data_IF_761058041683
#
_entry.id   IF_761058041683
#
_cell.length_a   1.000
_cell.length_b   1.000
_cell.length_c   1.000
_cell.angle_alpha   90.00
_cell.angle_beta   90.00
_cell.angle_gamma   90.00
#
_symmetry.space_group_name_H-M   'P 1'
#
loop_
_entity.id
_entity.type
_entity.pdbx_description
1 polymer ?
#
# COMPACT_ATOMS: atom_id res chain seq x y z
N UNK A 1 54.66 -22.91 -10.85
CA UNK A 1 54.50 -22.09 -9.55
C UNK A 1 53.57 -22.07 -10.30
N UNK A 2 52.28 -22.48 -9.99
CA UNK A 2 50.57 -22.31 -10.20
C UNK A 2 50.23 -21.03 -9.22
N UNK A 3 49.84 -19.81 -9.77
CA UNK A 3 49.30 -18.91 -9.47
C UNK A 3 47.98 -19.29 -9.61
N UNK A 4 46.97 -19.38 -8.84
CA UNK A 4 45.68 -19.48 -8.41
C UNK A 4 45.47 -18.56 -8.14
N UNK A 5 44.53 -17.68 -8.98
CA UNK A 5 43.67 -16.30 -8.91
C UNK A 5 42.46 -16.63 -7.77
N UNK A 6 42.05 -16.12 -6.61
CA UNK A 6 40.99 -16.67 -6.13
C UNK A 6 39.82 -15.32 -6.74
N UNK A 7 39.02 -16.35 -7.46
CA UNK A 7 37.55 -16.00 -7.72
C UNK A 7 36.79 -15.50 -6.38
N UNK A 8 36.90 -14.35 -6.22
CA UNK A 8 35.94 -13.62 -5.48
C UNK A 8 34.37 -13.81 -6.31
N UNK A 9 33.66 -14.73 -5.22
CA UNK A 9 31.97 -15.20 -5.65
C UNK A 9 31.90 -13.75 -4.92
N UNK A 10 31.34 -13.27 -5.81
CA UNK A 10 30.17 -12.15 -5.43
C UNK A 10 28.64 -13.24 -5.27
N UNK A 11 29.07 -13.41 -4.00
CA UNK A 11 27.43 -13.73 -3.68
C UNK A 11 26.58 -12.09 -3.82
N UNK A 12 25.69 -12.06 -4.62
CA UNK A 12 24.59 -11.28 -4.85
C UNK A 12 23.74 -11.34 -3.32
N UNK A 13 24.06 -10.83 -2.78
CA UNK A 13 22.79 -10.81 -1.82
C UNK A 13 21.23 -10.15 -2.26
N UNK A 14 20.68 -10.90 -2.27
CA UNK A 14 19.08 -10.25 -3.15
C UNK A 14 18.89 -9.27 -2.10
N UNK A 15 18.47 -7.81 -2.98
CA UNK A 15 18.20 -6.40 -1.97
C UNK A 15 16.59 -7.01 -1.70
N UNK A 16 16.62 -7.22 -0.44
CA UNK A 16 15.64 -7.07 0.11
C UNK A 16 14.97 -6.16 0.12
N UNK A 17 13.05 -6.25 -0.08
CA UNK A 17 11.94 -5.07 -0.32
C UNK A 17 11.83 -4.51 1.12
N UNK A 18 12.32 -4.15 1.73
CA UNK A 18 12.04 -2.54 2.49
C UNK A 18 12.34 -1.44 2.44
N UNK A 19 13.54 -1.04 1.82
CA UNK A 19 13.42 0.26 0.97
C UNK A 19 14.10 0.54 -0.57
N UNK A 20 13.02 1.09 -1.00
CA UNK A 20 13.71 1.87 -1.94
C UNK A 20 14.82 3.42 -1.57
N UNK A 21 15.83 3.31 -2.40
CA UNK A 21 16.08 4.65 -1.63
C UNK A 21 16.14 5.79 -3.13
N UNK A 22 15.46 6.33 -2.62
CA UNK A 22 14.30 7.56 -3.45
C UNK A 22 15.44 8.83 -3.15
N UNK A 23 16.06 9.74 -3.83
CA UNK A 23 17.03 10.26 -3.62
C UNK A 23 16.31 11.62 -3.22
N UNK A 24 16.47 12.30 -2.09
CA UNK A 24 15.76 13.11 -1.11
C UNK A 24 14.68 14.29 -2.12
N UNK A 25 15.39 14.54 -3.50
CA UNK A 25 14.91 15.77 -4.58
C UNK A 25 14.75 14.78 -5.63
N UNK A 26 14.31 14.04 -5.59
CA UNK A 26 13.32 13.46 -6.88
C UNK A 26 12.80 13.94 -7.14
N UNK A 27 12.08 14.09 -8.32
CA UNK A 27 11.07 14.40 -8.59
C UNK A 27 10.52 13.29 -10.05
N UNK A 28 8.86 13.12 -10.17
CA UNK A 28 8.15 12.76 -11.04
C UNK A 28 7.85 13.34 -11.86
N UNK A 29 7.71 12.70 -13.51
CA UNK A 29 7.21 13.44 -14.28
C UNK A 29 5.63 13.72 -13.68
N UNK A 30 4.97 14.79 -14.73
CA UNK A 30 3.46 15.22 -14.38
C UNK A 30 2.49 14.59 -15.31
N UNK A 31 2.79 13.81 -16.02
CA UNK A 31 1.99 12.91 -16.39
C UNK A 31 2.29 11.30 -16.02
N UNK A 32 0.94 10.89 -15.96
CA UNK A 32 0.96 9.27 -15.57
C UNK A 32 0.67 8.60 -17.04
N UNK A 33 1.28 7.43 -16.94
CA UNK A 33 0.90 6.59 -17.58
C UNK A 33 0.19 5.32 -17.12
N UNK A 34 -1.37 5.05 -17.82
CA UNK A 34 -2.17 3.83 -17.24
C UNK A 34 -1.64 2.72 -17.61
N UNK A 35 -1.32 1.83 -16.34
CA UNK A 35 -0.47 0.54 -16.62
C UNK A 35 -1.02 -0.35 -16.11
N UNK A 36 -2.38 -0.58 -15.61
CA UNK A 36 -3.33 -1.36 -15.21
C UNK A 36 -4.38 -0.61 -15.60
N UNK A 37 -6.13 -1.66 -15.72
CA UNK A 37 -6.83 -0.45 -15.97
C UNK A 37 -7.31 0.35 -17.10
N UNK A 38 -8.24 1.05 -16.87
CA UNK A 38 -8.85 2.40 -17.55
C UNK A 38 -9.25 2.28 -18.77
N UNK A 39 -9.97 1.12 -18.95
CA UNK A 39 -10.57 0.95 -20.17
C UNK A 39 -12.30 0.58 -19.93
N UNK A 40 -12.63 2.11 -18.56
CA UNK A 40 -13.97 1.92 -17.98
C UNK A 40 -13.85 1.22 -16.81
N UNK A 41 -15.11 1.36 -15.93
CA UNK A 41 -15.55 0.71 -14.63
C UNK A 41 -15.86 -1.00 -15.48
N UNK A 42 -15.61 -2.20 -14.91
CA UNK A 42 -15.81 -3.38 -14.97
C UNK A 42 -15.21 -4.42 -14.88
N UNK A 43 -15.61 -5.65 -15.01
CA UNK A 43 -14.92 -7.23 -15.37
C UNK A 43 -14.26 -7.67 -16.49
N UNK A 44 -13.71 -7.11 -17.30
CA UNK A 44 -12.96 -7.27 -18.00
C UNK A 44 -11.61 -7.35 -17.42
N UNK A 45 -10.80 -8.38 -18.78
CA UNK A 45 -9.25 -8.45 -18.27
C UNK A 45 -7.97 -7.78 -18.29
N UNK A 46 -9.04 -6.21 -18.80
CA UNK A 46 -8.17 -4.80 -19.30
C UNK A 46 -9.34 -3.72 -18.49
N UNK A 47 -9.74 -4.21 -17.37
CA UNK A 47 -11.09 -3.26 -16.71
C UNK A 47 -10.72 -3.37 -15.23
N UNK A 48 -10.99 -2.76 -14.38
CA UNK A 48 -10.82 -2.52 -12.59
C UNK A 48 -12.63 -2.15 -12.71
N UNK A 49 -12.67 -2.59 -11.42
CA UNK A 49 -14.01 -1.45 -10.57
C UNK A 49 -13.80 -1.10 -9.13
N UNK A 50 -13.32 -0.31 -8.66
CA UNK A 50 -13.20 0.48 -7.63
C UNK A 50 -11.63 -0.36 -6.89
N UNK A 51 -10.42 -0.01 -7.95
CA UNK A 51 -9.17 -0.74 -7.13
C UNK A 51 -8.58 0.12 -6.45
N UNK A 52 -8.33 -0.77 -5.03
CA UNK A 52 -8.03 -0.01 -3.89
C UNK A 52 -6.34 -0.20 -3.27
N UNK A 53 -6.05 -1.43 -2.86
CA UNK A 53 -4.76 -1.66 -2.87
C UNK A 53 -3.67 -2.12 -3.84
N UNK A 54 -2.34 -2.00 -4.26
CA UNK A 54 -1.49 -2.48 -5.14
C UNK A 54 -0.32 -2.62 -4.57
N UNK A 55 0.34 -3.93 -4.83
CA UNK A 55 1.76 -4.22 -5.09
C UNK A 55 2.42 -4.21 -6.44
N UNK A 56 4.20 -3.48 -6.30
CA UNK A 56 4.54 -4.34 -7.00
C UNK A 56 6.41 -4.84 -6.60
N UNK A 57 6.00 -5.83 -7.71
CA UNK A 57 7.04 -6.94 -6.99
C UNK A 57 8.34 -6.69 -7.92
N UNK A 58 9.72 -7.29 -7.25
CA UNK A 58 10.93 -7.37 -8.17
C UNK A 58 11.01 -7.19 -9.76
N UNK A 59 10.40 -7.83 -10.25
CA UNK A 59 10.34 -7.76 -11.54
C UNK A 59 9.17 -7.23 -12.67
N UNK A 60 8.48 -6.19 -11.64
CA UNK A 60 7.51 -5.01 -11.78
C UNK A 60 6.23 -5.17 -12.35
N UNK A 61 6.07 -7.02 -11.82
CA UNK A 61 4.90 -7.48 -11.94
C UNK A 61 3.87 -6.39 -10.88
N UNK A 62 2.61 -6.36 -11.19
CA UNK A 62 1.49 -5.24 -10.35
C UNK A 62 0.49 -5.87 -10.15
N UNK A 63 0.29 -5.97 -8.48
CA UNK A 63 -0.31 -6.60 -7.96
C UNK A 63 -1.79 -5.96 -7.91
N UNK A 64 -3.19 -5.94 -8.19
CA UNK A 64 -4.32 -5.22 -7.60
C UNK A 64 -5.24 -5.46 -6.98
N UNK A 65 -5.64 -4.97 -5.84
CA UNK A 65 -7.28 -5.35 -5.12
C UNK A 65 -8.01 -4.49 -5.82
N UNK A 66 -8.71 -5.60 -6.85
CA UNK A 66 -9.97 -5.05 -8.24
C UNK A 66 -11.48 -5.26 -7.33
N UNK A 67 -11.38 -4.58 -6.08
CA UNK A 67 -12.46 -4.37 -5.20
C UNK A 67 -13.89 -4.76 -5.03
N UNK A 68 -14.56 -3.84 -6.05
CA UNK A 68 -16.05 -4.17 -6.41
C UNK A 68 -16.34 -5.79 -7.34
N UNK A 69 -14.78 -5.92 -7.87
CA UNK A 69 -15.10 -7.43 -8.76
C UNK A 69 -14.81 -8.35 -8.06
N UNK A 70 -14.30 -8.36 -6.70
CA UNK A 70 -13.78 -9.70 -5.35
C UNK A 70 -12.77 -10.41 -5.91
N UNK A 71 -11.49 -9.60 -6.36
CA UNK A 71 -10.83 -10.62 -7.16
C UNK A 71 -9.51 -9.61 -7.03
N UNK A 72 -8.22 -10.62 -6.97
CA UNK A 72 -7.14 -10.04 -7.30
C UNK A 72 -6.99 -10.21 -8.53
N UNK A 73 -5.86 -9.22 -9.32
CA UNK A 73 -5.75 -9.02 -10.55
C UNK A 73 -4.17 -8.77 -10.85
N UNK A 74 -3.49 -9.23 -11.66
CA UNK A 74 -2.28 -9.45 -12.17
C UNK A 74 -1.57 -8.98 -13.52
N UNK A 75 -0.80 -7.95 -13.58
CA UNK A 75 -0.51 -6.94 -14.78
C UNK A 75 1.55 -7.37 -14.96
N UNK A 76 1.34 -7.89 -15.92
CA UNK A 76 3.12 -7.62 -16.11
C UNK A 76 3.12 -6.83 -16.69
N UNK A 77 4.44 -5.99 -16.56
CA UNK A 77 5.24 -5.07 -17.45
C UNK A 77 4.85 -4.62 -19.01
N UNK A 78 4.04 -3.65 -19.10
CA UNK A 78 3.73 -4.01 -20.85
C UNK A 78 2.36 -4.54 -21.09
N UNK A 79 2.13 -5.22 -19.96
CA UNK A 79 0.90 -6.36 -20.56
C UNK A 79 -0.73 -5.14 -20.84
N UNK A 80 -1.26 -5.34 -21.77
CA UNK A 80 -2.59 -4.63 -21.54
C UNK A 80 -3.83 -5.33 -21.72
N UNK A 81 -3.76 -6.57 -20.93
CA UNK A 81 -4.35 -7.43 -19.94
C UNK A 81 -4.47 -7.93 -18.97
N UNK A 82 -4.66 -8.20 -17.93
CA UNK A 82 -4.58 -8.56 -16.48
C UNK A 82 -4.76 -10.02 -16.30
N UNK A 83 -4.62 -10.83 -15.19
CA UNK A 83 -4.87 -12.28 -14.86
C UNK A 83 -5.38 -12.29 -13.74
N UNK A 84 -6.72 -12.94 -13.60
CA UNK A 84 -7.46 -13.05 -11.96
C UNK A 84 -5.97 -13.98 -11.56
N UNK A 85 -5.69 -13.91 -10.55
CA UNK A 85 -4.76 -14.63 -9.65
C UNK A 85 -5.59 -15.08 -8.21
N UNK A 86 -6.35 -14.51 -7.73
CA UNK A 86 -6.96 -14.62 -6.36
C UNK A 86 -8.47 -14.20 -6.70
N UNK A 87 -9.80 -15.13 -5.79
CA UNK A 87 -10.46 -14.84 -6.20
C UNK A 87 -11.59 -14.91 -7.23
N UNK A 88 -12.50 -13.79 -7.46
CA UNK A 88 -12.78 -13.84 -9.14
C UNK A 88 -14.06 -15.05 -9.55
N UNK A 89 -14.15 -15.64 -8.33
CA UNK A 89 -15.52 -16.59 -8.45
C UNK A 89 -16.81 -16.54 -8.01
N UNK A 90 -17.30 -14.73 -7.81
CA UNK A 90 -18.51 -14.51 -7.30
C UNK A 90 -18.05 -14.28 -5.72
N UNK A 91 -19.14 -13.36 -5.05
CA UNK A 91 -18.52 -13.15 -3.99
C UNK A 91 -18.74 -13.96 -2.90
N UNK A 92 -17.87 -14.15 -2.15
CA UNK A 92 -18.24 -15.26 -0.90
C UNK A 92 -17.18 -15.12 -0.04
N UNK A 93 -17.32 -16.33 0.99
CA UNK A 93 -16.64 -16.68 1.82
C UNK A 93 -15.84 -17.76 1.87
N UNK A 94 -16.16 -18.55 0.70
CA UNK A 94 -15.53 -20.15 1.08
C UNK A 94 -13.81 -19.82 0.35
N UNK A 95 -13.21 -21.27 0.64
CA UNK A 95 -11.96 -20.99 0.48
C UNK A 95 -11.30 -20.16 -1.16
N UNK A 96 -12.27 -20.14 -2.15
CA UNK A 96 -11.97 -20.23 -3.63
C UNK A 96 -12.93 -18.69 -3.56
N UNK A 97 -13.14 -18.22 -2.88
CA UNK A 97 -14.22 -16.64 -2.91
C UNK A 97 -13.15 -15.35 -2.29
N UNK A 98 -13.60 -14.71 -2.65
CA UNK A 98 -13.07 -13.19 -2.08
C UNK A 98 -14.81 -12.36 -2.02
N UNK A 99 -14.27 -11.62 -1.02
CA UNK A 99 -15.77 -10.38 -0.66
C UNK A 99 -14.44 -9.30 -0.54
N UNK A 100 -14.77 -7.89 -1.18
CA UNK A 100 -14.36 -6.77 -1.04
C UNK A 100 -13.17 -6.46 -0.88
N UNK A 101 -12.20 -7.51 -1.17
CA UNK A 101 -10.45 -7.05 -1.14
C UNK A 101 -10.20 -5.84 -0.83
N UNK A 102 -9.13 -5.56 -0.23
CA UNK A 102 -8.87 -3.93 0.05
C UNK A 102 -7.36 -3.71 -0.50
N UNK A 103 -6.99 -4.93 -0.22
CA UNK A 103 -4.88 -4.70 -0.32
C UNK A 103 -4.60 -6.08 -0.12
N UNK A 104 -3.56 -5.89 -0.96
CA UNK A 104 -2.97 -7.41 -1.35
C UNK A 104 -1.08 -7.01 -1.57
N UNK A 105 -0.25 -8.14 -0.44
CA UNK A 105 1.20 -7.67 -0.83
C UNK A 105 1.86 -9.21 -0.79
N UNK A 106 3.33 -9.34 -1.31
CA UNK A 106 3.38 -10.46 -1.07
C UNK A 106 4.27 -11.19 0.11
N UNK A 107 4.04 -12.32 0.37
CA UNK A 107 5.28 -13.14 1.37
C UNK A 107 6.03 -13.86 0.64
N UNK A 108 7.35 -12.88 0.41
CA UNK A 108 8.23 -14.11 -0.47
C UNK A 108 8.87 -15.29 -0.57
N UNK A 109 8.83 -15.11 1.01
CA UNK A 109 9.40 -16.52 1.64
C UNK A 109 8.69 -17.85 1.15
N UNK A 110 7.39 -17.61 1.28
CA UNK A 110 6.25 -18.71 1.07
C UNK A 110 5.94 -18.27 -0.66
N UNK A 111 6.20 -17.54 -1.15
CA UNK A 111 5.56 -17.03 -2.88
C UNK A 111 4.12 -17.13 -2.50
N UNK A 112 3.59 -16.53 -1.59
CA UNK A 112 2.07 -15.86 -1.51
C UNK A 112 1.84 -14.80 -1.46
N UNK A 113 0.11 -14.50 -2.01
CA UNK A 113 -0.60 -13.54 -1.95
C UNK A 113 -0.54 -13.39 -0.25
N UNK A 114 -1.07 -12.05 0.25
CA UNK A 114 -1.47 -11.61 1.50
C UNK A 114 -2.44 -10.86 1.22
N UNK A 115 -3.79 -11.10 1.14
CA UNK A 115 -4.92 -10.13 1.11
C UNK A 115 -5.53 -10.38 2.20
N UNK A 116 -5.93 -8.94 2.02
CA UNK A 116 -7.02 -7.79 2.99
C UNK A 116 -8.43 -8.54 2.24
N UNK A 117 -8.90 -9.48 2.97
CA UNK A 117 -10.53 -9.69 2.33
C UNK A 117 -11.24 -9.14 3.80
N UNK A 118 -11.61 -7.78 3.19
CA UNK A 118 -12.50 -6.54 4.23
C UNK A 118 -13.90 -7.08 4.26
N UNK A 119 -14.82 -7.87 3.65
CA UNK A 119 -15.75 -8.05 3.29
C UNK A 119 -16.07 -9.44 4.25
N UNK A 120 -15.61 -10.37 4.19
CA UNK A 120 -15.28 -11.29 5.01
C UNK A 120 -14.52 -11.17 6.12
N UNK A 121 -14.26 -9.90 6.77
CA UNK A 121 -13.51 -9.68 8.02
C UNK A 121 -12.23 -10.21 8.38
N UNK A 122 -11.65 -10.96 7.21
CA UNK A 122 -10.46 -11.65 7.77
C UNK A 122 -9.35 -11.30 7.12
N UNK A 123 -7.94 -12.09 7.09
CA UNK A 123 -6.54 -12.05 6.34
C UNK A 123 -6.23 -13.22 5.52
N UNK A 124 -6.33 -13.30 4.41
CA UNK A 124 -6.17 -15.04 2.92
C UNK A 124 -4.68 -14.46 3.05
N UNK A 125 -4.21 -15.64 3.05
CA UNK A 125 -2.42 -16.26 2.23
C UNK A 125 -3.56 -17.26 0.89
N UNK A 126 -2.89 -16.48 -0.12
CA UNK A 126 -3.06 -17.26 -1.72
C UNK A 126 -1.85 -17.43 -2.06
N UNK A 127 -2.10 -19.03 -2.92
CA UNK A 127 -0.99 -19.24 -3.13
C UNK A 127 -0.66 -18.05 -4.88
N UNK A 128 0.99 -17.94 -4.67
CA UNK A 128 0.55 -16.77 -5.84
C UNK A 128 1.01 -17.23 -7.36
N UNK A 129 1.05 -18.70 -7.35
CA UNK A 129 1.17 -19.21 -8.71
C UNK A 129 0.12 -20.73 -8.73
N UNK A 130 -0.55 -21.38 -9.63
CA UNK A 130 -1.25 -22.57 -9.36
C UNK A 130 -2.54 -22.90 -8.45
N UNK A 131 -2.66 -21.84 -7.24
CA UNK A 131 -3.68 -21.55 -6.43
C UNK A 131 -4.64 -21.58 -6.89
N UNK A 132 -5.96 -22.50 -6.83
CA UNK A 132 -7.41 -22.07 -6.87
C UNK A 132 -7.82 -21.60 -5.51
N UNK A 133 -7.36 -22.02 -4.58
CA UNK A 133 -7.98 -21.67 -2.84
C UNK A 133 -6.93 -20.84 -1.95
N UNK A 134 -7.48 -19.63 -1.16
CA UNK A 134 -6.75 -18.84 -0.05
C UNK A 134 -7.17 -19.65 1.06
N UNK A 135 -6.01 -19.62 1.80
CA UNK A 135 -6.36 -19.80 3.56
C UNK A 135 -6.48 -18.66 4.17
N UNK A 136 -7.17 -18.68 5.17
CA UNK A 136 -7.44 -17.81 6.34
C UNK A 136 -6.67 -17.62 7.04
N UNK A 137 -5.68 -16.59 7.58
CA UNK A 137 -4.82 -16.58 8.40
C UNK A 137 -4.79 -15.86 9.54
N UNK A 138 -5.98 -14.95 9.62
CA UNK A 138 -6.31 -14.00 10.59
C UNK A 138 -8.00 -14.06 10.21
N UNK A 139 -8.89 -14.22 11.47
CA UNK A 139 -10.19 -13.58 11.39
C UNK A 139 -10.92 -12.67 12.50
N UNK A 140 -11.75 -12.36 12.20
CA UNK A 140 -12.06 -10.90 13.14
C UNK A 140 -11.70 -9.85 12.73
N UNK A 141 -11.00 -9.93 11.99
CA UNK A 141 -10.74 -8.31 11.75
C UNK A 141 -10.83 -7.78 10.29
N UNK A 142 -11.53 -6.32 10.55
CA UNK A 142 -12.17 -5.26 9.28
C UNK A 142 -10.74 -4.98 9.12
N UNK A 143 -9.77 -5.46 8.10
CA UNK A 143 -8.57 -5.40 7.35
C UNK A 143 -9.02 -4.53 6.34
N UNK A 144 -8.12 -2.96 6.60
CA UNK A 144 -8.18 -2.02 5.41
C UNK A 144 -6.51 -2.13 4.79
N UNK A 145 -5.75 -2.02 5.48
CA UNK A 145 -4.39 -1.79 4.68
C UNK A 145 -3.46 -3.18 5.38
N UNK A 146 -2.37 -3.41 4.71
CA UNK A 146 -1.49 -4.43 5.11
C UNK A 146 0.04 -3.86 4.71
N UNK A 147 1.09 -4.35 5.21
CA UNK A 147 2.11 -4.18 5.01
C UNK A 147 3.36 -5.00 5.71
N UNK A 148 4.28 -5.90 5.41
CA UNK A 148 4.85 -6.69 5.88
C UNK A 148 6.86 -6.05 5.48
N UNK A 149 7.78 -6.27 6.67
CA UNK A 149 8.77 -5.81 6.89
C UNK A 149 9.81 -7.30 6.61
N UNK A 150 11.17 -6.75 6.33
CA UNK A 150 12.20 -7.72 5.42
C UNK A 150 12.31 -8.62 6.49
N UNK A 151 11.53 -8.68 7.78
CA UNK A 151 11.79 -10.39 8.38
C UNK A 151 10.33 -10.88 8.24
N UNK A 152 9.82 -10.74 7.45
CA UNK A 152 8.11 -11.24 7.32
C UNK A 152 7.20 -11.04 8.23
N UNK A 153 7.55 -10.29 9.26
CA UNK A 153 6.49 -9.17 10.02
C UNK A 153 5.79 -8.48 9.39
N UNK A 154 4.21 -8.95 9.26
CA UNK A 154 3.22 -8.32 8.62
C UNK A 154 2.15 -7.64 10.24
N UNK A 155 1.96 -6.29 9.02
CA UNK A 155 0.73 -5.58 9.50
C UNK A 155 -0.13 -5.26 9.09
N UNK A 156 -1.09 -5.32 10.25
CA UNK A 156 -2.69 -5.07 9.70
C UNK A 156 -3.37 -3.82 10.42
N UNK A 157 -3.74 -3.18 9.71
CA UNK A 157 -4.70 -1.79 9.93
C UNK A 157 -6.02 -2.73 10.20
N UNK A 158 -6.68 -2.84 11.56
CA UNK A 158 -7.70 -3.40 12.12
C UNK A 158 -8.53 -1.82 11.95
N UNK A 159 -9.53 -1.98 11.24
CA UNK A 159 -10.60 -0.37 10.79
C UNK A 159 -11.37 -0.99 12.20
N UNK A 160 -11.79 -2.04 12.37
CA UNK A 160 -12.58 -2.27 13.09
C UNK A 160 -12.39 -1.95 14.53
N UNK A 161 -10.83 -1.58 14.94
CA UNK A 161 -10.74 -1.32 16.19
C UNK A 161 -10.07 0.02 16.57
N UNK A 162 -9.82 0.49 15.20
CA UNK A 162 -8.96 1.50 15.31
C UNK A 162 -7.28 1.71 15.74
N UNK A 163 -7.17 0.33 14.86
CA UNK A 163 -5.44 -0.02 15.99
C UNK A 163 -4.69 -0.65 14.41
N UNK A 164 -3.21 -0.17 14.54
CA UNK A 164 -2.38 -1.38 14.09
C UNK A 164 -2.05 -2.97 14.24
N UNK A 165 -2.27 -4.08 14.14
CA UNK A 165 -1.22 -4.99 14.82
C UNK A 165 -0.47 -5.79 13.84
N UNK A 166 0.77 -5.96 14.77
CA UNK A 166 1.48 -6.71 14.13
C UNK A 166 1.69 -8.22 14.56
N UNK A 167 1.77 -8.96 13.24
CA UNK A 167 1.95 -10.44 13.56
C UNK A 167 2.94 -11.24 12.70
N UNK A 168 3.14 -12.15 13.30
CA UNK A 168 4.33 -12.92 13.10
C UNK A 168 3.76 -14.04 12.26
N UNK A 169 4.09 -14.68 11.09
CA UNK A 169 4.11 -15.89 10.71
C UNK A 169 3.53 -17.12 11.62
N UNK A 170 2.29 -18.04 11.27
CA UNK A 170 1.38 -17.91 12.21
C UNK A 170 0.70 -18.03 13.47
N UNK A 171 1.06 -16.69 13.93
CA UNK A 171 0.31 -15.60 14.80
C UNK A 171 -0.62 -15.13 14.38
N UNK A 172 -2.19 -15.70 15.23
CA UNK A 172 -3.50 -15.84 14.95
C UNK A 172 -3.99 -14.34 15.79
N UNK A 173 -3.08 -13.69 17.00
CA UNK A 173 -3.67 -12.47 17.56
C UNK A 173 -3.27 -11.63 17.36
N UNK A 174 -1.79 -11.36 16.96
CA UNK A 174 -0.50 -9.99 16.97
C UNK A 174 -0.83 -9.38 18.21
N UNK A 175 0.11 -8.07 17.78
CA UNK A 175 0.49 -7.66 19.11
C UNK A 175 0.22 -5.99 18.47
N UNK A 176 -0.47 -5.11 19.42
CA UNK A 176 -0.79 -3.92 19.19
C UNK A 176 0.26 -2.48 19.57
N UNK A 177 0.30 -2.01 17.87
CA UNK A 177 1.72 -1.41 17.91
C UNK A 177 1.38 0.17 17.62
N UNK A 178 0.12 0.35 16.99
CA UNK A 178 -0.61 1.81 17.09
C UNK A 178 -1.83 1.55 17.19
N UNK A 179 -2.40 2.56 17.72
CA UNK A 179 -3.68 2.88 18.16
C UNK A 179 -4.07 2.11 19.61
N UNK A 180 -5.43 1.09 18.95
CA UNK A 180 -5.69 0.44 20.58
C UNK A 180 -6.55 1.24 21.79
N UNK A 181 -6.45 2.25 21.73
CA UNK A 181 -6.96 3.17 23.15
C UNK A 181 -8.33 3.70 22.82
N UNK A 182 -9.13 3.00 22.04
CA UNK A 182 -10.36 3.67 21.57
C UNK A 182 -10.25 4.66 19.74
N UNK A 183 -11.75 4.77 19.33
CA UNK A 183 -11.78 5.66 18.59
C UNK A 183 -11.61 7.04 19.17
N UNK A 184 -10.55 8.17 18.27
CA UNK A 184 -10.36 9.34 18.85
C UNK A 184 -9.23 9.89 18.15
N UNK A 185 -8.57 10.79 18.43
CA UNK A 185 -7.64 12.19 17.91
C UNK A 185 -6.81 12.50 18.98
N UNK A 186 -6.43 12.43 19.66
CA UNK A 186 -5.41 11.77 20.49
C UNK A 186 -4.06 11.34 20.13
N UNK A 187 -2.83 11.60 20.93
CA UNK A 187 -1.79 11.02 20.13
C UNK A 187 -1.92 9.57 20.15
N UNK A 188 -2.70 8.58 21.38
CA UNK A 188 -2.45 7.41 21.52
C UNK A 188 -3.75 6.67 20.41
N UNK A 189 -4.31 7.46 19.99
CA UNK A 189 -5.93 7.02 19.19
C UNK A 189 -5.43 7.37 17.83
N UNK A 190 -6.46 6.43 16.96
CA UNK A 190 -6.79 6.73 16.01
C UNK A 190 -8.18 6.91 15.61
N UNK A 191 -8.76 7.49 14.28
CA UNK A 191 -9.94 7.29 13.77
C UNK A 191 -9.93 6.93 12.41
N UNK A 192 -10.69 6.01 12.53
CA UNK A 192 -10.58 4.67 10.87
C UNK A 192 -9.26 5.12 10.20
N UNK A 193 -8.16 4.15 10.94
CA UNK A 193 -7.04 4.25 9.94
C UNK A 193 -7.01 3.57 8.84
N UNK A 194 -6.59 3.26 7.64
CA UNK A 194 -6.93 3.15 6.40
C UNK A 194 -5.54 2.12 5.79
N UNK A 195 -4.27 2.70 5.59
CA UNK A 195 -2.82 2.46 5.30
C UNK A 195 -1.89 2.48 6.26
N UNK A 196 -0.94 1.57 6.39
CA UNK A 196 0.22 1.35 6.98
C UNK A 196 1.43 1.22 6.10
N UNK A 197 2.53 2.11 6.80
CA UNK A 197 4.26 1.69 6.28
C UNK A 197 4.97 1.28 7.59
N UNK A 198 5.70 0.74 7.36
CA UNK A 198 6.78 0.65 8.02
C UNK A 198 8.33 0.60 7.63
N UNK A 199 9.03 1.52 8.74
CA UNK A 199 10.58 1.77 8.47
C UNK A 199 11.69 0.87 9.36
N UNK A 200 12.51 0.74 8.89
CA UNK A 200 13.45 -0.07 9.13
C UNK A 200 14.30 -0.66 10.82
N UNK A 201 13.60 0.53 11.38
CA UNK A 201 13.54 0.74 12.71
C UNK A 201 12.16 0.17 13.76
N UNK A 202 11.66 -0.47 12.53
CA UNK A 202 10.22 -1.03 13.06
C UNK A 202 9.02 0.08 13.68
N UNK A 203 9.60 1.75 13.10
CA UNK A 203 8.52 1.94 13.07
C UNK A 203 7.45 2.10 12.27
N UNK A 204 6.20 2.52 12.94
CA UNK A 204 4.80 2.12 12.33
C UNK A 204 3.99 3.63 11.69
N UNK A 205 4.21 3.67 10.32
CA UNK A 205 3.31 4.78 9.83
C UNK A 205 2.10 4.55 9.42
N UNK A 206 0.60 5.19 10.07
CA UNK A 206 -0.30 5.08 9.90
C UNK A 206 -1.25 6.33 9.38
N UNK A 207 -2.43 6.55 8.10
CA UNK A 207 -2.53 7.24 7.81
C UNK A 207 -4.48 7.37 8.47
N UNK A 208 -4.08 8.01 9.86
CA UNK A 208 -5.25 8.23 10.36
C UNK A 208 -6.43 9.08 9.63
N UNK A 209 -6.99 8.60 8.93
CA UNK A 209 -7.74 9.08 7.75
C UNK A 209 -8.66 9.90 8.60
N UNK A 210 -9.78 9.48 9.10
CA UNK A 210 -10.60 10.49 9.63
C UNK A 210 -10.15 11.75 10.44
N UNK A 211 -9.14 11.78 10.87
CA UNK A 211 -8.08 12.36 11.62
C UNK A 211 -7.55 13.90 10.88
N UNK A 212 -7.48 13.21 9.21
CA UNK A 212 -7.07 14.14 8.62
C UNK A 212 -5.08 14.36 8.40
N UNK A 213 -4.69 13.23 9.51
CA UNK A 213 -2.97 13.27 9.45
C UNK A 213 -2.76 11.54 8.90
N UNK A 214 -1.49 11.66 9.17
CA UNK A 214 -0.56 10.44 9.18
C UNK A 214 0.48 10.72 10.66
N UNK A 215 0.27 9.63 10.92
CA UNK A 215 0.84 9.31 12.57
C UNK A 215 2.09 8.83 12.58
N UNK A 216 2.96 8.91 13.40
CA UNK A 216 4.23 7.60 13.36
C UNK A 216 4.39 6.81 14.60
N UNK A 217 4.27 6.25 14.66
CA UNK A 217 5.20 5.23 16.30
C UNK A 217 6.34 4.52 16.12
N UNK A 218 7.10 5.23 17.18
CA UNK A 218 8.49 4.50 17.30
C UNK A 218 8.08 2.94 18.17
N UNK A 219 8.69 2.09 17.64
CA UNK A 219 8.87 0.63 18.37
C UNK A 219 8.53 0.62 19.60
N UNK A 220 7.39 0.24 20.54
CA UNK A 220 7.15 0.21 21.80
C UNK A 220 6.95 1.85 21.97
N UNK A 221 6.59 2.41 21.77
CA UNK A 221 6.00 3.98 22.00
C UNK A 221 4.70 3.81 22.57
N UNK A 222 4.26 4.75 23.79
CA UNK A 222 2.60 4.67 23.94
C UNK A 222 1.81 5.31 23.11
N UNK A 223 1.97 6.19 22.57
CA UNK A 223 1.96 7.78 21.85
C UNK A 223 2.47 7.74 20.32
N UNK A 224 2.16 8.48 19.37
CA UNK A 224 2.93 8.94 18.25
C UNK A 224 2.93 10.22 17.76
N UNK A 225 3.73 10.63 17.08
CA UNK A 225 3.67 11.82 16.53
C UNK A 225 3.48 12.07 14.99
N UNK A 226 2.26 13.32 15.14
CA UNK A 226 2.19 13.83 13.67
C UNK A 226 3.07 14.22 12.55
N UNK A 227 3.19 13.38 11.39
CA UNK A 227 4.31 13.30 10.41
C UNK A 227 3.95 14.20 9.11
N UNK A 228 2.56 13.81 9.19
CA UNK A 228 1.93 14.59 8.27
C UNK A 228 0.52 15.48 8.62
N UNK A 229 0.23 16.42 7.66
CA UNK A 229 -1.12 16.77 8.20
C UNK A 229 -1.37 17.24 9.57
N UNK A 230 -2.33 17.00 10.04
CA UNK A 230 -2.82 17.23 11.24
C UNK A 230 -3.46 18.69 12.03
N UNK A 231 -3.36 19.99 10.76
CA UNK A 231 -3.48 21.15 10.82
C UNK A 231 -5.02 21.28 10.43
N UNK A 232 -5.90 19.69 10.88
CA UNK A 232 -7.17 19.78 10.66
C UNK A 232 -7.59 19.63 8.63
N UNK A 233 -8.52 19.42 8.31
CA UNK A 233 -9.24 18.88 7.34
C UNK A 233 -8.93 20.05 5.99
N UNK A 234 -8.58 19.81 5.02
CA UNK A 234 -8.25 21.32 3.97
C UNK A 234 -7.30 20.93 3.05
N UNK A 235 -6.69 21.83 2.03
CA UNK A 235 -6.10 21.77 1.03
C UNK A 235 -4.69 22.54 0.86
N UNK A 236 -4.53 23.01 1.78
CA UNK A 236 -3.22 23.84 1.90
C UNK A 236 -1.82 22.41 2.05
N UNK A 237 -1.07 23.16 2.21
CA UNK A 237 0.32 22.24 2.17
C UNK A 237 0.19 21.64 3.40
N UNK A 238 0.02 22.58 4.56
CA UNK A 238 0.35 21.68 5.99
C UNK A 238 -1.32 21.13 6.37
N UNK A 239 -1.89 20.47 5.76
CA UNK A 239 -3.82 20.15 6.00
C UNK A 239 -3.52 18.74 4.97
N UNK A 240 -4.36 17.94 5.10
CA UNK A 240 -4.60 16.64 4.17
C UNK A 240 -6.40 16.09 4.50
N UNK A 241 -6.58 15.48 3.25
CA UNK A 241 -8.19 15.62 3.05
C UNK A 241 -8.15 13.78 3.45
N UNK A 242 -8.58 13.11 4.20
CA UNK A 242 -8.83 11.62 4.22
C UNK A 242 -7.79 11.07 3.34
N UNK A 243 -6.29 11.17 4.18
CA UNK A 243 -5.11 10.94 3.28
C UNK A 243 -5.44 9.22 3.51
N UNK A 244 -5.18 8.54 2.66
CA UNK A 244 -5.29 6.98 2.20
C UNK A 244 -3.88 6.31 2.50
N UNK A 245 -3.50 6.04 1.00
CA UNK A 245 -2.22 5.38 0.97
C UNK A 245 -0.96 6.35 1.48
N UNK A 246 -0.39 5.72 2.39
CA UNK A 246 1.01 5.94 2.97
C UNK A 246 2.14 5.11 2.57
N UNK A 247 3.51 5.26 2.68
CA UNK A 247 4.73 5.06 2.14
C UNK A 247 5.45 5.70 2.45
N UNK A 248 6.90 5.12 3.22
CA UNK A 248 8.09 5.93 3.91
C UNK A 248 9.07 5.08 3.41
N UNK A 249 10.09 5.97 3.10
CA UNK A 249 11.63 5.99 2.25
C UNK A 249 12.74 5.35 3.47
N UNK A 250 13.96 5.21 2.94
CA UNK A 250 14.74 5.09 3.84
C UNK A 250 15.36 6.59 4.64
N UNK A 251 15.08 7.53 4.33
CA UNK A 251 15.33 8.84 4.79
C UNK A 251 14.17 8.94 5.67
N UNK A 252 12.99 8.72 5.85
CA UNK A 252 12.08 8.46 6.62
C UNK A 252 11.33 9.73 5.88
N UNK A 253 11.50 10.25 4.53
CA UNK A 253 10.61 10.79 3.86
C UNK A 253 9.04 10.27 3.78
N UNK A 254 7.73 10.77 4.19
CA UNK A 254 6.32 10.08 4.07
C UNK A 254 6.11 10.95 2.66
N UNK A 255 5.43 9.52 1.93
CA UNK A 255 4.65 10.02 0.83
C UNK A 255 3.08 9.58 1.11
N UNK A 256 2.24 10.59 0.32
CA UNK A 256 0.90 10.60 1.17
C UNK A 256 -0.40 10.95 0.26
N UNK A 257 -1.16 10.10 -0.59
CA UNK A 257 -2.27 10.06 -1.23
C UNK A 257 -3.25 10.66 -0.49
N UNK A 258 -3.52 12.00 -0.49
CA UNK A 258 -4.40 13.07 -0.11
C UNK A 258 -5.55 13.13 -0.95
N UNK A 259 -6.34 12.03 -0.46
CA UNK A 259 -7.61 11.30 -1.42
C UNK A 259 -8.47 12.83 -1.62
N UNK A 260 -9.02 13.25 -0.80
CA UNK A 260 -10.06 13.98 -1.09
C UNK A 260 -9.62 15.18 -1.69
N UNK A 261 -7.81 15.62 -1.97
CA UNK A 261 -7.40 16.72 -2.40
C UNK A 261 -6.93 16.47 -3.75
N UNK A 262 -7.19 15.06 -4.30
CA UNK A 262 -6.94 14.53 -5.85
C UNK A 262 -5.23 14.82 -5.72
N UNK A 263 -4.95 14.94 -5.18
CA UNK A 263 -3.27 14.80 -5.23
C UNK A 263 -2.26 13.82 -4.15
N UNK A 264 -1.04 13.55 -4.68
CA UNK A 264 -0.09 12.71 -3.84
C UNK A 264 0.62 13.67 -3.57
N UNK A 265 1.51 13.79 -2.40
CA UNK A 265 1.84 14.50 -1.40
C UNK A 265 3.86 13.70 -0.82
N UNK A 266 4.76 14.64 -1.22
CA UNK A 266 5.74 13.67 -0.20
C UNK A 266 5.88 15.08 1.16
N UNK A 267 6.32 14.25 2.19
CA UNK A 267 7.03 15.29 3.38
C UNK A 267 7.99 14.67 4.26
N UNK A 268 9.08 15.46 3.78
CA UNK A 268 10.42 15.36 4.22
C UNK A 268 10.70 15.14 5.76
N UNK A 269 11.68 13.99 6.61
CA UNK A 269 11.26 13.95 8.13
C UNK A 269 11.93 15.18 8.67
N UNK A 270 10.70 15.65 9.55
CA UNK A 270 10.52 17.01 10.23
C UNK A 270 9.85 18.22 9.69
N UNK A 271 9.96 17.64 8.46
CA UNK A 271 9.37 19.20 7.61
C UNK A 271 7.76 19.75 8.28
N UNK A 272 7.43 21.28 7.87
CA UNK A 272 6.16 21.36 8.24
C UNK A 272 4.78 21.95 7.48
N UNK A 273 5.42 21.23 6.52
CA UNK A 273 4.63 21.20 5.14
C UNK A 273 5.09 20.06 4.27
N UNK A 274 4.25 19.83 3.44
CA UNK A 274 4.27 18.81 2.36
C UNK A 274 4.76 19.85 0.76
N UNK A 275 4.87 18.87 0.15
CA UNK A 275 5.18 19.24 -1.69
C UNK A 275 4.35 18.03 -2.03
N UNK A 276 3.83 18.91 -3.27
CA UNK A 276 3.02 17.91 -4.37
C UNK A 276 3.91 17.86 -5.78
N UNK A 277 3.94 16.16 -5.20
CA UNK A 277 4.73 15.39 -6.67
C UNK A 277 4.18 15.16 -7.72
N UNK A 278 2.93 14.65 -7.23
CA UNK A 278 1.72 14.08 -8.45
C UNK A 278 0.25 14.82 -8.65
N UNK A 279 -0.57 14.56 -9.32
CA UNK A 279 -1.50 15.19 -9.66
C UNK A 279 -1.75 16.72 -8.65
N UNK A 280 -3.14 16.89 -8.41
CA UNK A 280 -3.48 18.71 -7.57
C UNK A 280 -4.02 19.47 -9.00
N UNK A 281 -4.21 19.11 -10.27
CA UNK A 281 -4.61 19.95 -11.02
C UNK A 281 -6.26 19.98 -11.37
N UNK A 282 -6.58 19.77 -10.04
CA UNK A 282 -7.95 19.27 -9.96
C UNK A 282 -8.35 17.73 -10.76
N UNK A 283 -9.88 17.52 -10.26
CA UNK A 283 -10.05 16.01 -10.02
C UNK A 283 -10.64 15.95 -11.65
N UNK A 284 -9.92 14.78 -12.39
CA UNK A 284 -10.22 13.94 -13.67
C UNK A 284 -9.77 12.94 -14.48
N UNK A 285 -10.07 12.85 -15.61
CA UNK A 285 -8.98 11.28 -16.13
C UNK A 285 -8.04 11.66 -16.77
N UNK A 286 -7.40 12.82 -17.36
CA UNK A 286 -6.56 13.39 -18.30
C UNK A 286 -5.26 12.84 -17.33
N UNK A 287 -3.67 12.62 -17.45
CA UNK A 287 -2.68 12.09 -17.58
C UNK A 287 -1.80 13.03 -16.33
N UNK A 288 -2.17 14.31 -16.00
CA UNK A 288 -1.86 15.18 -14.87
C UNK A 288 -3.28 15.20 -14.14
N UNK A 289 -3.94 14.26 -14.07
CA UNK A 289 -5.06 14.49 -12.76
C UNK A 289 -5.08 13.39 -12.42
N UNK A 290 -5.95 13.15 -10.82
CA UNK A 290 -6.06 11.84 -10.50
C UNK A 290 -7.69 12.29 -9.86
N UNK A 291 -8.54 10.95 -9.58
CA UNK A 291 -9.65 10.99 -8.89
C UNK A 291 -9.45 10.07 -7.75
N UNK A 292 -9.66 10.65 -6.62
CA UNK A 292 -9.53 9.60 -5.25
C UNK A 292 -8.15 9.10 -5.03
N UNK A 293 -7.02 8.94 -5.18
CA UNK A 293 -6.07 8.71 -5.22
C UNK A 293 -5.99 7.58 -3.64
N UNK A 294 -6.19 6.46 -3.83
CA UNK A 294 -5.66 5.96 -2.57
C UNK A 294 -4.60 4.60 -2.69
N UNK A 295 -4.19 4.06 -2.97
CA UNK A 295 -3.23 3.07 -3.02
C UNK A 295 -1.76 3.87 -3.52
N UNK A 296 -0.65 3.93 -2.96
CA UNK A 296 0.79 3.89 -3.98
C UNK A 296 2.10 3.19 -3.62
N UNK A 297 2.46 3.10 -4.74
CA UNK A 297 3.86 2.39 -4.25
C UNK A 297 4.81 2.51 -5.33
N UNK A 298 5.88 2.06 -4.70
CA UNK A 298 7.32 2.84 -5.86
C UNK A 298 7.61 0.82 -6.43
N UNK A 299 7.92 1.15 -7.69
CA UNK A 299 9.22 -0.10 -7.91
C UNK A 299 10.68 0.46 -7.66
N UNK A 300 11.35 -0.64 -8.27
CA UNK A 300 12.81 -1.18 -7.90
C UNK A 300 13.41 0.30 -8.24
N UNK A 301 12.81 0.89 -9.26
CA UNK A 301 13.80 2.05 -10.00
C UNK A 301 13.11 3.62 -9.92
N UNK A 302 12.43 3.67 -8.69
CA UNK A 302 11.97 4.85 -7.74
C UNK A 302 10.50 5.19 -9.14
N UNK A 303 10.36 4.62 -9.89
CA UNK A 303 8.99 5.23 -10.34
C UNK A 303 7.97 4.99 -9.48
N UNK A 304 6.79 5.92 -9.47
CA UNK A 304 5.37 6.01 -8.67
C UNK A 304 3.98 5.51 -9.18
N UNK A 305 3.70 4.83 -8.65
CA UNK A 305 2.33 3.79 -8.80
C UNK A 305 1.25 4.14 -7.89
N UNK A 306 0.45 5.02 -8.81
CA UNK A 306 -1.12 5.34 -7.94
C UNK A 306 -2.47 4.73 -8.31
N UNK A 307 -2.89 4.46 -7.33
CA UNK A 307 -4.16 3.76 -7.79
C UNK A 307 -5.19 4.91 -7.81
N UNK A 308 -5.63 5.15 -9.20
CA UNK A 308 -6.51 6.61 -9.39
C UNK A 308 -7.74 5.71 -9.20
N UNK A 309 -8.76 5.39 -8.25
CA UNK A 309 -9.65 4.67 -7.74
C UNK A 309 -10.88 4.73 -8.66
N UNK A 310 -11.44 6.34 -8.18
CA UNK A 310 -12.99 6.62 -9.30
C UNK A 310 -12.31 6.49 -10.82
N UNK A 311 -10.68 6.48 -11.41
CA UNK A 311 -11.17 6.61 -12.75
C UNK A 311 -10.24 5.21 -13.01
N UNK A 312 -10.62 3.71 -11.87
CA UNK A 312 -10.87 2.92 -12.15
C UNK A 312 -9.36 1.78 -12.97
N UNK A 313 -8.55 3.16 -12.43
CA UNK A 313 -7.02 2.68 -12.97
C UNK A 313 -5.68 2.49 -12.52
N UNK A 314 -4.81 2.25 -12.45
CA UNK A 314 -3.45 2.12 -12.16
C UNK A 314 -2.54 2.99 -12.93
N UNK A 315 -1.92 4.72 -11.80
CA UNK A 315 -0.92 5.49 -13.11
C UNK A 315 0.12 5.00 -12.31
N UNK A 316 1.33 5.10 -13.61
CA UNK A 316 2.83 5.03 -13.38
C UNK A 316 3.27 6.78 -13.65
N UNK A 317 3.79 7.13 -12.72
CA UNK A 317 4.82 8.72 -13.17
C UNK A 317 6.37 7.89 -12.70
N UNK A 318 6.85 8.47 -14.06
CA UNK A 318 8.34 7.97 -14.17
C UNK A 318 9.38 8.85 -12.77
N UNK A 319 10.59 8.78 -12.68
CA UNK A 319 11.27 9.07 -12.05
C UNK A 319 12.12 10.25 -12.85
N UNK A 320 12.49 11.25 -12.43
CA UNK A 320 13.08 12.00 -13.48
C UNK A 320 14.39 12.20 -12.43
#
# INVERSE_FOLDING_TARGET
MFISTPYFCFILVPLRASSIDIHPNATWSKNGITVAGGNGEGSGTNQLDSPYGLYIDDDLTIYVADTSNNRIMEWKSGATNGKVVAGGNGQGNEAHQLYHPLDVIIAKESDSLIISDRGNNRVVRWPRQNGTCGETIISNIVCFGLTMDDNGLFYVVDNGKDEVRQYKIDDTQGTVVAGGNGKGNRLNQLLQPHYVSVDRDHSVYVSDCWNHRVMKWEKGAKQGIIVAGGQGQGSSLTQLGRPNGVVVNQSGTVYVADSENHRILLWPKGATQGNVIVGGNGWGAQSNQLNWPVGLSFDRHGNLYVIDHDNHRVQKFNIE
#
